data_IF_851378664334
#
_entry.id   IF_851378664334
#
_cell.length_a   1.000
_cell.length_b   1.000
_cell.length_c   1.000
_cell.angle_alpha   90.00
_cell.angle_beta   90.00
_cell.angle_gamma   90.00
#
_symmetry.space_group_name_H-M   'P 1'
#
loop_
_entity.id
_entity.type
_entity.pdbx_description
1 polymer ?
#
# COMPACT_ATOMS: atom_id res chain seq x y z
N UNK A 1 86.02 15.55 35.37
CA UNK A 1 84.57 15.52 35.44
C UNK A 1 84.59 14.42 34.33
N UNK A 2 83.58 13.57 35.16
CA UNK A 2 82.74 12.41 34.63
C UNK A 2 81.65 12.05 35.32
N UNK A 3 79.97 12.82 34.93
CA UNK A 3 79.03 12.48 35.40
C UNK A 3 78.91 11.33 34.18
N UNK A 4 78.57 10.44 34.79
CA UNK A 4 77.44 8.95 33.83
C UNK A 4 75.65 9.09 34.01
N UNK A 5 75.73 9.71 32.58
CA UNK A 5 74.22 9.46 32.19
C UNK A 5 73.67 8.46 30.98
N UNK A 6 73.77 7.27 31.21
CA UNK A 6 73.37 6.14 30.71
C UNK A 6 72.04 5.34 31.07
N UNK A 7 72.12 5.40 32.53
CA UNK A 7 70.62 4.91 33.23
C UNK A 7 69.51 5.58 33.92
N UNK A 8 69.30 7.28 33.67
CA UNK A 8 68.13 7.66 33.80
C UNK A 8 66.86 7.34 32.92
N UNK A 9 67.25 7.18 31.81
CA UNK A 9 66.24 7.15 30.43
C UNK A 9 65.13 5.72 30.65
N UNK A 10 66.18 4.39 30.92
CA UNK A 10 65.38 3.01 31.16
C UNK A 10 64.85 2.61 32.41
N UNK A 11 64.79 3.32 33.59
CA UNK A 11 63.96 4.03 34.57
C UNK A 11 62.78 4.70 34.52
N UNK A 12 62.42 5.84 33.64
CA UNK A 12 61.44 6.50 33.33
C UNK A 12 60.51 5.50 32.42
N UNK A 13 61.03 4.73 31.58
CA UNK A 13 60.32 4.24 30.23
C UNK A 13 59.80 3.13 31.75
N UNK A 14 60.50 1.88 32.48
CA UNK A 14 59.89 1.37 33.27
C UNK A 14 58.54 1.43 34.11
N UNK A 15 58.77 3.22 34.66
CA UNK A 15 58.41 4.09 35.56
C UNK A 15 56.74 4.13 34.36
N UNK A 16 56.72 4.43 32.99
CA UNK A 16 56.02 4.71 32.11
C UNK A 16 54.83 3.35 31.87
N UNK A 17 55.69 2.38 31.33
CA UNK A 17 55.11 0.99 31.31
C UNK A 17 54.09 0.31 32.35
N UNK A 18 54.76 0.69 34.00
CA UNK A 18 54.00 0.34 34.88
C UNK A 18 52.80 0.86 35.41
N UNK A 19 52.88 2.03 34.94
CA UNK A 19 51.35 2.92 34.93
C UNK A 19 50.56 2.52 34.12
N UNK A 20 51.16 2.19 32.40
CA UNK A 20 50.66 2.24 31.26
C UNK A 20 49.87 0.64 31.05
N UNK A 21 50.54 -0.14 31.52
CA UNK A 21 49.93 -1.77 31.25
C UNK A 21 48.82 -1.88 32.13
N UNK A 22 48.33 -1.34 33.78
CA UNK A 22 47.25 -1.25 34.32
C UNK A 22 46.21 -0.63 33.53
N UNK A 23 46.43 0.42 32.99
CA UNK A 23 45.48 1.82 32.23
C UNK A 23 45.21 0.90 31.13
N UNK A 24 45.75 0.17 30.35
CA UNK A 24 45.75 -0.49 28.95
C UNK A 24 44.56 -1.54 29.45
N UNK A 25 45.09 -2.79 30.18
CA UNK A 25 44.35 -3.40 30.48
C UNK A 25 42.98 -2.87 31.22
N UNK A 26 42.62 -2.37 31.75
CA UNK A 26 41.66 -1.34 32.73
C UNK A 26 40.48 -1.06 31.32
N UNK A 27 40.92 -0.40 30.03
CA UNK A 27 40.56 0.03 28.89
C UNK A 27 40.72 -1.44 28.11
N UNK A 28 41.22 -2.59 27.97
CA UNK A 28 40.84 -4.07 26.93
C UNK A 28 39.58 -4.65 28.14
N UNK A 29 39.39 -4.44 29.40
CA UNK A 29 38.39 -4.98 30.30
C UNK A 29 37.03 -3.94 29.86
N UNK A 30 37.25 -2.63 29.66
CA UNK A 30 36.03 -2.11 29.07
C UNK A 30 35.59 -2.42 27.39
N UNK A 31 36.50 -2.62 26.83
CA UNK A 31 36.00 -2.49 25.51
C UNK A 31 35.25 -4.50 25.35
N UNK A 32 35.96 -5.27 26.03
CA UNK A 32 35.22 -6.78 26.44
C UNK A 32 33.76 -6.89 26.87
N UNK A 33 33.76 -5.78 27.94
CA UNK A 33 32.39 -5.78 28.69
C UNK A 33 31.26 -4.89 27.52
N UNK A 34 31.92 -3.92 27.16
CA UNK A 34 31.09 -3.33 26.66
C UNK A 34 30.89 -3.49 24.94
N UNK A 35 31.91 -4.85 24.31
CA UNK A 35 31.33 -5.69 22.86
C UNK A 35 30.73 -6.51 23.29
N UNK A 36 30.46 -6.98 24.43
CA UNK A 36 29.52 -8.21 25.12
C UNK A 36 28.17 -7.47 25.21
N UNK A 37 28.07 -6.79 25.74
CA UNK A 37 26.79 -6.14 25.68
C UNK A 37 26.27 -5.48 24.69
N UNK A 38 27.15 -4.44 23.65
CA UNK A 38 26.40 -4.56 22.10
C UNK A 38 26.33 -5.39 21.42
N UNK A 39 27.11 -6.76 21.40
CA UNK A 39 26.66 -8.14 20.58
C UNK A 39 25.45 -8.13 21.49
N UNK A 40 24.97 -8.66 22.33
CA UNK A 40 24.01 -8.85 22.73
C UNK A 40 22.56 -8.26 22.60
N UNK A 41 23.22 -6.78 22.66
CA UNK A 41 21.78 -6.02 22.39
C UNK A 41 21.42 -6.08 20.70
N UNK A 42 22.51 -6.53 19.90
CA UNK A 42 22.14 -6.35 18.79
C UNK A 42 21.34 -7.45 18.14
N UNK A 43 21.27 -8.72 18.92
CA UNK A 43 20.89 -10.00 19.05
C UNK A 43 19.59 -9.80 19.53
N UNK A 44 19.06 -9.06 20.66
CA UNK A 44 17.83 -8.92 21.33
C UNK A 44 17.21 -8.24 20.37
N UNK A 45 17.72 -7.04 19.61
CA UNK A 45 16.91 -6.31 18.75
C UNK A 45 16.34 -7.12 17.57
N UNK A 46 17.59 -8.06 17.41
CA UNK A 46 16.52 -9.16 15.82
C UNK A 46 16.01 -10.09 16.18
N UNK A 47 15.80 -10.29 17.65
CA UNK A 47 14.94 -11.09 18.55
C UNK A 47 13.40 -10.41 18.50
N UNK A 48 13.63 -8.95 18.93
CA UNK A 48 12.50 -8.06 18.93
C UNK A 48 11.65 -7.70 17.97
N UNK A 49 12.48 -7.31 16.45
CA UNK A 49 12.13 -7.00 15.06
C UNK A 49 11.81 -8.25 14.56
N UNK A 50 11.77 -9.38 14.94
CA UNK A 50 11.62 -10.58 14.04
C UNK A 50 10.20 -10.86 14.33
N UNK A 51 10.20 -10.94 16.25
CA UNK A 51 8.52 -11.01 16.73
C UNK A 51 7.82 -10.29 16.78
N UNK A 52 8.17 -8.80 16.40
CA UNK A 52 7.12 -8.03 16.48
C UNK A 52 6.45 -8.21 15.05
N UNK A 53 7.10 -7.78 13.78
CA UNK A 53 6.96 -8.14 12.37
C UNK A 53 6.11 -9.64 12.41
N UNK A 54 6.58 -10.53 12.74
CA UNK A 54 5.57 -11.68 12.58
C UNK A 54 4.52 -11.69 13.58
N UNK A 55 4.21 -11.18 14.80
CA UNK A 55 3.16 -11.46 15.42
C UNK A 55 2.16 -10.39 15.17
N UNK A 56 2.75 -9.22 14.42
CA UNK A 56 1.89 -8.63 13.90
C UNK A 56 1.17 -9.15 12.78
N UNK A 57 2.07 -9.75 11.95
CA UNK A 57 1.51 -10.60 10.81
C UNK A 57 0.53 -11.82 10.89
N UNK A 58 1.18 -12.41 12.48
CA UNK A 58 0.02 -13.61 12.46
C UNK A 58 -1.23 -13.28 13.19
N UNK A 59 -1.62 -11.42 13.73
CA UNK A 59 -2.39 -11.25 14.38
C UNK A 59 -3.47 -10.62 13.30
N UNK A 60 -3.19 -10.36 12.38
CA UNK A 60 -3.84 -9.65 11.06
C UNK A 60 -4.42 -10.78 10.34
N UNK A 61 -5.63 -11.72 11.21
CA UNK A 61 -6.19 -12.36 10.67
C UNK A 61 -8.08 -12.10 9.99
N UNK A 62 -7.98 -10.91 9.90
CA UNK A 62 -9.34 -10.32 9.02
C UNK A 62 -9.81 -9.35 9.85
N UNK A 63 -10.76 -9.15 10.22
CA UNK A 63 -12.01 -7.36 10.86
C UNK A 63 -11.00 -7.13 12.08
N UNK A 64 -10.21 -7.98 12.77
CA UNK A 64 -10.09 -7.98 14.00
C UNK A 64 -8.82 -8.18 14.54
N UNK A 65 -7.88 -7.59 15.21
CA UNK A 65 -6.31 -8.06 15.56
C UNK A 65 -6.57 -9.15 16.54
N UNK A 66 -5.98 -10.43 16.21
CA UNK A 66 -6.06 -11.51 16.84
C UNK A 66 -5.08 -11.63 17.85
N UNK A 67 -4.81 -10.54 19.12
CA UNK A 67 -3.59 -10.70 20.25
C UNK A 67 -3.27 -11.99 19.97
N UNK A 68 -4.04 -13.67 20.79
CA UNK A 68 -3.74 -14.39 21.04
C UNK A 68 -2.91 -14.96 19.80
N UNK A 69 -3.24 -15.07 18.42
CA UNK A 69 -2.10 -15.24 17.61
C UNK A 69 -1.02 -14.86 16.79
N UNK A 70 -0.81 -13.38 17.46
CA UNK A 70 0.18 -12.36 17.41
C UNK A 70 0.88 -12.71 18.33
N UNK A 71 0.60 -12.75 19.57
CA UNK A 71 1.54 -13.14 21.20
C UNK A 71 2.01 -14.44 20.89
N UNK A 72 1.22 -15.70 20.53
CA UNK A 72 1.71 -16.89 19.93
C UNK A 72 2.96 -16.73 19.01
N UNK A 73 2.20 -15.90 17.82
CA UNK A 73 3.89 -16.24 16.72
C UNK A 73 4.86 -15.42 16.97
N UNK A 74 4.55 -14.20 18.02
CA UNK A 74 5.75 -13.42 18.31
C UNK A 74 7.04 -14.43 19.38
N UNK A 75 6.54 -15.19 20.40
CA UNK A 75 6.74 -16.12 21.06
C UNK A 75 7.76 -17.50 20.22
N UNK A 76 7.09 -17.77 19.17
CA UNK A 76 7.45 -18.78 18.60
C UNK A 76 8.76 -18.16 17.47
N UNK A 77 8.83 -17.44 17.18
CA UNK A 77 9.79 -16.55 16.67
C UNK A 77 10.78 -16.33 17.29
N UNK A 78 10.69 -15.70 18.17
CA UNK A 78 11.33 -15.34 19.49
C UNK A 78 12.01 -16.65 20.68
N UNK A 79 11.57 -17.62 20.12
CA UNK A 79 11.87 -19.16 20.49
C UNK A 79 13.29 -19.33 19.98
N UNK A 80 13.17 -19.42 17.83
CA UNK A 80 13.76 -20.14 16.89
C UNK A 80 14.55 -18.73 16.83
N UNK A 81 15.02 -17.55 17.01
CA UNK A 81 16.16 -16.22 16.83
C UNK A 81 16.69 -16.09 18.08
N UNK A 82 16.25 -16.67 19.67
CA UNK A 82 16.65 -16.60 20.65
C UNK A 82 18.12 -17.24 20.85
N UNK A 83 19.44 -16.44 21.12
CA UNK A 83 20.85 -16.91 21.38
C UNK A 83 20.55 -16.62 23.44
N UNK A 84 20.10 -15.65 23.59
CA UNK A 84 20.44 -15.98 25.32
C UNK A 84 18.79 -15.47 25.23
N UNK A 85 18.78 -16.02 26.94
CA UNK A 85 17.26 -15.60 27.72
C UNK A 85 16.91 -14.34 28.26
N UNK A 86 15.92 -14.05 27.64
CA UNK A 86 15.35 -13.11 28.18
C UNK A 86 14.56 -13.16 29.02
N UNK A 87 14.71 -12.55 30.36
CA UNK A 87 14.44 -12.20 31.65
C UNK A 87 12.79 -11.90 31.60
N UNK A 88 12.65 -10.81 30.52
CA UNK A 88 11.00 -10.07 30.29
C UNK A 88 10.81 -10.09 29.21
N UNK A 89 9.30 -10.71 28.71
CA UNK A 89 8.94 -9.93 27.77
C UNK A 89 7.55 -9.27 27.93
N UNK A 90 7.35 -8.23 27.34
CA UNK A 90 5.77 -7.68 26.68
C UNK A 90 5.71 -7.32 25.57
N UNK A 91 3.95 -7.69 25.28
CA UNK A 91 3.42 -7.29 24.00
C UNK A 91 2.17 -6.92 24.33
N UNK A 92 2.15 -5.07 23.07
CA UNK A 92 1.23 -4.54 23.63
C UNK A 92 0.62 -4.16 22.01
N UNK A 93 -0.65 -4.28 21.90
CA UNK A 93 -1.49 -3.73 21.14
C UNK A 93 -2.05 -2.27 21.24
N UNK A 94 -2.27 -1.30 20.61
CA UNK A 94 -2.01 0.09 20.93
C UNK A 94 -2.83 0.97 19.96
N UNK A 95 -3.50 2.21 20.03
CA UNK A 95 -3.76 3.03 19.13
C UNK A 95 -2.71 4.01 18.39
N UNK A 96 -3.20 4.62 17.50
CA UNK A 96 -2.12 5.93 16.74
C UNK A 96 -2.92 6.93 17.77
N UNK A 97 -2.43 7.71 18.01
CA UNK A 97 -2.63 9.21 18.59
C UNK A 97 -3.44 9.79 17.36
N UNK A 98 -2.99 9.67 16.21
CA UNK A 98 -3.29 10.77 15.00
C UNK A 98 -4.70 9.97 14.20
N UNK A 99 -4.80 8.57 14.07
CA UNK A 99 -6.00 7.68 13.47
C UNK A 99 -6.00 6.66 14.47
N UNK A 100 -6.55 6.24 15.53
CA UNK A 100 -6.85 5.54 16.17
C UNK A 100 -8.14 4.58 15.39
N UNK A 101 -8.16 5.09 14.63
CA UNK A 101 -9.36 4.09 13.47
C UNK A 101 -8.47 2.90 12.76
N UNK A 102 -7.56 3.59 12.12
CA UNK A 102 -7.43 2.54 10.95
C UNK A 102 -5.89 2.88 11.03
N UNK A 103 -4.80 3.30 12.33
CA UNK A 103 -4.08 2.48 12.28
C UNK A 103 -3.51 1.98 13.64
N UNK A 104 -3.06 1.19 13.76
CA UNK A 104 -2.58 -0.01 15.29
C UNK A 104 -1.24 0.12 15.47
N UNK A 105 -0.68 0.00 16.36
CA UNK A 105 0.30 -0.46 16.79
C UNK A 105 0.86 -1.50 17.36
N UNK A 106 1.66 -2.56 17.15
CA UNK A 106 1.84 -3.94 17.88
C UNK A 106 3.43 -4.00 18.32
N UNK A 107 3.63 -4.02 19.58
CA UNK A 107 4.65 -3.42 20.36
C UNK A 107 5.09 -4.96 21.05
N UNK A 108 6.51 -4.81 20.49
CA UNK A 108 7.57 -5.76 21.26
C UNK A 108 8.62 -5.32 22.47
N UNK A 109 8.78 -5.83 23.43
CA UNK A 109 9.85 -5.39 24.23
C UNK A 109 10.37 -6.78 25.50
N UNK A 110 11.93 -6.48 24.80
CA UNK A 110 12.57 -7.50 25.84
C UNK A 110 13.61 -7.30 26.20
N UNK A 111 13.40 -7.87 27.64
CA UNK A 111 14.88 -7.52 28.15
C UNK A 111 15.60 -8.35 28.64
N UNK A 112 16.94 -8.24 28.95
CA UNK A 112 18.10 -9.37 29.11
C UNK A 112 19.07 -8.85 30.43
N UNK A 113 19.83 -9.76 30.95
CA UNK A 113 20.90 -9.69 31.27
C UNK A 113 21.82 -9.89 31.17
N UNK A 114 22.55 -9.25 30.87
CA UNK A 114 24.53 -9.25 30.38
C UNK A 114 25.53 -9.92 31.33
N UNK A 115 25.86 -10.39 31.20
CA UNK A 115 27.14 -11.07 32.48
C UNK A 115 28.34 -10.44 31.96
N UNK A 116 28.89 -9.37 33.10
CA UNK A 116 30.33 -8.71 32.70
C UNK A 116 31.40 -9.53 33.18
N UNK A 117 32.43 -9.42 32.61
CA UNK A 117 33.30 -9.97 32.37
C UNK A 117 35.01 -9.43 33.30
N UNK A 118 35.17 -8.12 32.86
CA UNK A 118 35.81 -7.30 33.74
C UNK A 118 35.01 -6.48 35.40
N UNK A 119 33.98 -6.04 34.75
CA UNK A 119 33.33 -5.43 35.73
C UNK A 119 32.85 -5.63 36.86
N UNK A 120 32.43 -6.90 36.89
CA UNK A 120 32.36 -7.87 37.59
C UNK A 120 33.07 -7.85 38.92
N UNK A 121 34.37 -7.51 38.99
CA UNK A 121 35.18 -7.97 39.53
C UNK A 121 35.11 -6.14 40.55
N UNK A 122 34.45 -5.43 40.24
CA UNK A 122 34.52 -4.31 40.57
C UNK A 122 32.94 -3.75 41.29
N UNK A 123 31.91 -5.18 41.13
CA UNK A 123 30.53 -4.94 41.66
C UNK A 123 29.73 -5.23 40.99
N UNK A 124 29.95 -4.81 39.43
CA UNK A 124 28.93 -4.79 38.55
C UNK A 124 29.04 -6.28 37.59
N UNK A 125 27.85 -7.13 38.45
CA UNK A 125 28.03 -8.55 37.90
C UNK A 125 27.64 -8.84 36.53
N UNK A 126 26.45 -7.91 36.33
CA UNK A 126 25.51 -7.65 35.08
C UNK A 126 24.84 -6.25 34.98
N UNK A 127 24.58 -6.18 33.52
CA UNK A 127 23.63 -5.21 32.77
C UNK A 127 22.45 -5.37 32.16
N UNK A 128 21.22 -5.28 33.01
CA UNK A 128 20.25 -4.70 32.00
C UNK A 128 20.35 -4.29 31.06
N UNK A 129 19.77 -4.77 29.86
CA UNK A 129 19.71 -3.57 28.64
C UNK A 129 17.90 -4.66 28.02
N UNK A 130 17.89 -3.53 27.10
CA UNK A 130 15.92 -3.74 26.44
C UNK A 130 16.48 -3.42 25.15
N UNK A 131 15.32 -4.34 24.39
CA UNK A 131 15.12 -4.11 22.71
C UNK A 131 13.78 -3.92 22.52
N UNK A 132 13.63 -2.70 21.91
CA UNK A 132 11.72 -2.48 21.68
C UNK A 132 11.60 -2.60 20.23
N UNK A 133 10.76 -2.93 19.66
CA UNK A 133 10.39 -3.04 18.13
C UNK A 133 8.79 -2.82 18.18
N UNK A 134 8.65 -1.23 17.35
CA UNK A 134 7.14 -1.42 16.64
C UNK A 134 6.40 -1.54 15.28
N UNK A 135 5.87 -2.23 15.20
CA UNK A 135 5.39 -2.28 14.16
C UNK A 135 3.26 -1.59 13.82
N UNK A 136 3.76 -0.49 13.14
CA UNK A 136 2.53 0.04 12.40
C UNK A 136 1.91 -0.75 11.96
N UNK A 137 0.68 -1.51 11.69
CA UNK A 137 -0.10 -2.05 11.09
C UNK A 137 -1.28 -0.98 10.85
N UNK A 138 -1.55 -0.15 9.57
CA UNK A 138 -2.13 0.39 9.18
C UNK A 138 -3.55 -0.35 8.26
N UNK A 139 -4.73 -0.20 8.74
CA UNK A 139 -5.79 -0.88 8.27
C UNK A 139 -6.15 0.17 6.53
N UNK A 140 -5.54 -0.55 5.63
CA UNK A 140 -5.98 -0.02 4.26
C UNK A 140 -7.52 -0.20 3.92
N UNK A 141 -8.74 0.49 4.40
CA UNK A 141 -10.17 0.21 4.50
C UNK A 141 -10.56 0.43 5.89
N UNK A 142 -11.59 1.26 5.39
CA UNK A 142 -12.68 1.65 6.01
C UNK A 142 -13.77 1.22 5.05
N UNK A 143 -14.30 -0.09 5.13
CA UNK A 143 -15.29 -1.01 4.70
C UNK A 143 -15.72 -0.95 3.74
N UNK A 144 -14.75 -0.89 2.90
CA UNK A 144 -14.53 -0.81 1.31
C UNK A 144 -15.56 -2.57 0.35
N UNK A 145 -15.55 -2.27 -0.94
CA UNK A 145 -15.69 -3.47 -0.98
C UNK A 145 -14.46 -4.33 -1.91
N UNK A 146 -13.96 -5.53 -1.69
CA UNK A 146 -12.30 -6.11 -1.80
C UNK A 146 -12.46 -6.02 -3.12
N UNK A 147 -13.28 -6.13 -4.07
CA UNK A 147 -13.23 -5.61 -5.99
C UNK A 147 -12.25 -4.10 -5.98
N UNK A 148 -12.05 -3.34 -5.46
CA UNK A 148 -11.51 -2.49 -5.66
C UNK A 148 -10.53 -1.89 -4.61
N UNK A 149 -9.91 -2.93 -4.11
CA UNK A 149 -8.57 -3.12 -3.32
C UNK A 149 -7.29 -3.18 -4.14
N UNK A 150 -7.42 -3.39 -5.67
CA UNK A 150 -6.96 -3.33 -6.73
C UNK A 150 -6.67 -1.99 -7.63
N UNK A 151 -5.51 -1.84 -8.47
CA UNK A 151 -5.71 -0.64 -9.06
C UNK A 151 -6.37 -1.05 -10.14
N UNK A 152 -6.46 -2.09 -10.96
CA UNK A 152 -7.14 -2.73 -12.24
C UNK A 152 -7.72 -4.13 -11.86
N UNK A 153 -8.81 -4.21 -11.89
CA UNK A 153 -9.72 -5.41 -12.08
C UNK A 153 -10.08 -5.59 -13.16
N UNK A 154 -9.66 -6.64 -14.19
CA UNK A 154 -10.44 -6.94 -15.58
C UNK A 154 -11.05 -8.42 -15.42
N UNK A 155 -11.72 -9.05 -16.40
CA UNK A 155 -12.48 -9.97 -16.86
C UNK A 155 -11.98 -10.49 -18.74
N UNK A 156 -11.85 -9.84 -19.35
CA UNK A 156 -11.86 -10.11 -20.69
C UNK A 156 -10.22 -9.65 -20.88
N UNK A 157 -10.52 -8.51 -21.42
CA UNK A 157 -8.64 -7.61 -22.14
C UNK A 157 -8.26 -6.58 -21.07
N UNK A 158 -7.21 -6.57 -21.15
CA UNK A 158 -6.56 -5.36 -21.04
C UNK A 158 -5.40 -4.74 -21.80
N UNK A 159 -5.88 -3.18 -22.55
CA UNK A 159 -4.79 -2.94 -23.62
C UNK A 159 -4.36 -2.27 -23.27
N UNK A 160 -2.76 -2.08 -23.03
CA UNK A 160 -1.98 -0.90 -22.76
C UNK A 160 -1.50 0.00 -23.54
N UNK A 161 -1.36 0.53 -24.20
CA UNK A 161 -0.32 1.71 -25.57
C UNK A 161 0.64 2.78 -24.88
N UNK A 162 1.69 2.58 -25.17
CA UNK A 162 3.05 3.61 -24.79
C UNK A 162 3.01 3.65 -23.48
N UNK A 163 3.31 1.95 -23.07
CA UNK A 163 3.24 1.41 -21.57
C UNK A 163 4.52 2.07 -21.08
N UNK A 164 5.56 2.25 -21.46
CA UNK A 164 6.63 3.00 -21.26
C UNK A 164 6.81 4.10 -20.22
N UNK A 165 5.59 5.30 -20.78
CA UNK A 165 5.12 6.69 -20.31
C UNK A 165 4.62 6.40 -18.95
N UNK A 166 4.19 5.17 -18.64
CA UNK A 166 3.22 4.85 -17.70
C UNK A 166 3.73 3.92 -16.26
N UNK A 167 3.40 4.34 -15.05
CA UNK A 167 3.74 3.70 -14.22
C UNK A 167 2.58 3.05 -13.54
N UNK A 168 2.31 1.91 -13.13
CA UNK A 168 1.00 1.30 -12.38
C UNK A 168 1.75 1.03 -10.87
N UNK A 169 1.39 1.69 -9.54
CA UNK A 169 1.49 1.58 -8.87
C UNK A 169 0.27 0.99 -7.80
N UNK A 170 -0.04 -0.29 -8.36
CA UNK A 170 -0.73 -1.09 -7.17
C UNK A 170 -1.71 -2.18 -8.07
N UNK A 171 -1.93 -3.47 -7.38
CA UNK A 171 -2.24 -4.78 -7.99
C UNK A 171 -3.08 -4.83 -8.88
N UNK A 172 -3.11 -5.37 -10.16
CA UNK A 172 -3.81 -5.48 -11.32
C UNK A 172 -3.95 -7.15 -11.27
N UNK A 173 -4.76 -7.43 -11.38
CA UNK A 173 -5.55 -8.61 -11.11
C UNK A 173 -7.08 -9.09 -12.44
N UNK A 174 -6.84 -10.34 -12.90
CA UNK A 174 -7.93 -11.05 -13.89
C UNK A 174 -8.68 -11.75 -13.26
N UNK A 175 -10.26 -11.56 -13.52
CA UNK A 175 -11.23 -12.99 -13.02
C UNK A 175 -11.84 -13.76 -13.63
N UNK A 176 -11.27 -13.83 -14.87
CA UNK A 176 -11.31 -15.48 -15.46
C UNK A 176 -10.46 -15.79 -15.98
N UNK A 177 -10.55 -16.91 -17.24
CA UNK A 177 -9.25 -17.30 -17.60
C UNK A 177 -9.77 -17.15 -18.92
N UNK A 178 -8.20 -17.63 -19.63
CA UNK A 178 -7.99 -16.80 -21.40
C UNK A 178 -8.23 -15.60 -21.10
N UNK A 179 -7.97 -14.25 -20.59
CA UNK A 179 -7.95 -13.44 -20.92
C UNK A 179 -7.04 -12.74 -21.86
N UNK A 180 -6.90 -11.66 -22.54
CA UNK A 180 -6.29 -11.00 -23.58
C UNK A 180 -5.90 -9.52 -22.60
N UNK A 181 -4.10 -10.14 -22.78
CA UNK A 181 -3.26 -8.76 -22.03
C UNK A 181 -2.36 -8.70 -23.32
N UNK A 182 -2.49 -7.22 -24.12
CA UNK A 182 -1.82 -6.56 -25.19
C UNK A 182 -1.14 -4.84 -24.60
N UNK A 183 -0.06 -5.22 -24.16
CA UNK A 183 0.63 -3.93 -24.17
C UNK A 183 1.94 -3.95 -24.87
N UNK A 184 1.22 -2.60 -25.98
CA UNK A 184 1.86 -1.48 -27.15
C UNK A 184 2.76 -0.95 -26.57
N UNK A 185 4.50 -0.86 -26.91
CA UNK A 185 5.62 -0.03 -26.38
C UNK A 185 5.36 0.72 -27.71
N UNK A 186 5.87 1.85 -27.38
CA UNK A 186 5.50 2.89 -28.72
C UNK A 186 6.11 2.33 -30.21
N UNK A 187 5.07 2.96 -31.21
CA UNK A 187 5.20 2.12 -32.19
C UNK A 187 6.34 2.85 -32.68
N UNK A 188 7.72 2.00 -32.75
CA UNK A 188 8.20 2.28 -34.35
C UNK A 188 10.19 1.92 -33.70
N UNK A 189 10.37 0.63 -33.36
CA UNK A 189 11.74 0.80 -33.34
C UNK A 189 12.15 -0.02 -34.68
N UNK A 190 12.78 1.07 -35.63
CA UNK A 190 13.78 0.93 -36.58
C UNK A 190 15.27 0.88 -36.31
N UNK A 191 15.53 -0.56 -36.13
CA UNK A 191 16.84 -0.73 -36.04
C UNK A 191 17.67 -0.66 -37.32
N UNK A 192 18.76 -0.11 -37.75
CA UNK A 192 19.52 -0.16 -39.11
C UNK A 192 17.81 0.42 -40.31
N UNK A 193 17.43 0.92 -40.01
CA UNK A 193 15.87 1.53 -40.85
C UNK A 193 15.43 0.45 -41.40
N UNK A 194 15.21 -0.53 -40.39
CA UNK A 194 13.87 -1.68 -40.43
C UNK A 194 13.30 -1.87 -39.39
N UNK A 195 12.04 -2.54 -39.95
CA UNK A 195 11.12 -2.65 -38.56
C UNK A 195 11.39 -3.70 -37.72
N UNK A 196 11.85 -3.53 -36.57
CA UNK A 196 12.21 -4.89 -35.75
C UNK A 196 11.19 -4.75 -34.72
N UNK A 197 10.99 -6.17 -34.24
CA UNK A 197 10.34 -6.72 -33.29
C UNK A 197 10.75 -6.16 -32.04
N UNK A 198 9.66 -5.49 -31.19
CA UNK A 198 9.73 -4.84 -29.90
C UNK A 198 10.50 -5.56 -28.69
N UNK A 199 11.39 -6.07 -28.34
CA UNK A 199 12.06 -6.33 -27.03
C UNK A 199 10.91 -6.90 -26.05
N UNK A 200 10.60 -8.25 -25.53
CA UNK A 200 9.84 -8.49 -24.86
C UNK A 200 9.52 -7.31 -23.21
N UNK A 201 10.71 -6.93 -22.92
CA UNK A 201 10.51 -6.23 -21.37
C UNK A 201 10.02 -5.04 -21.84
N UNK A 202 10.04 -4.30 -23.20
CA UNK A 202 9.32 -3.46 -23.32
C UNK A 202 7.78 -3.29 -23.83
N UNK A 203 6.95 -4.91 -23.79
CA UNK A 203 5.92 -5.05 -23.77
C UNK A 203 5.21 -5.37 -22.37
N UNK A 204 5.98 -4.89 -21.22
CA UNK A 204 5.09 -5.24 -20.10
C UNK A 204 4.46 -4.06 -19.49
N UNK A 205 4.00 -3.94 -18.29
CA UNK A 205 3.41 -2.99 -17.35
C UNK A 205 4.68 -2.59 -16.68
N UNK A 206 4.79 -1.14 -16.56
CA UNK A 206 5.92 -1.19 -15.32
C UNK A 206 5.28 -0.49 -14.34
N UNK A 207 5.72 -0.85 -13.00
CA UNK A 207 6.02 -1.13 -11.85
C UNK A 207 6.94 -0.11 -11.03
N UNK A 208 6.86 0.50 -9.58
CA UNK A 208 8.05 1.13 -9.06
C UNK A 208 8.89 0.47 -8.74
N UNK A 209 8.55 -1.38 -8.61
CA UNK A 209 9.15 -2.45 -8.21
C UNK A 209 9.50 -3.36 -10.03
N UNK A 210 9.46 -3.23 -10.64
CA UNK A 210 10.32 -3.81 -11.92
C UNK A 210 8.57 -3.84 -13.20
N UNK A 211 8.75 -4.61 -14.33
CA UNK A 211 7.94 -4.67 -14.93
C UNK A 211 7.18 -5.83 -14.68
N UNK A 212 5.51 -5.78 -15.02
CA UNK A 212 4.59 -6.91 -14.69
C UNK A 212 4.00 -7.46 -15.93
N UNK A 213 3.32 -8.86 -16.33
CA UNK A 213 2.54 -9.45 -17.25
C UNK A 213 1.79 -10.28 -16.63
N UNK A 214 0.37 -9.32 -16.58
CA UNK A 214 -0.82 -9.53 -15.97
C UNK A 214 -2.13 -10.75 -16.72
N UNK A 215 -1.14 -11.50 -17.47
CA UNK A 215 -1.37 -12.61 -18.33
C UNK A 215 -0.95 -13.98 -17.89
N UNK A 216 0.37 -13.64 -16.58
CA UNK A 216 0.64 -14.93 -15.46
C UNK A 216 -0.67 -15.50 -14.98
N UNK A 217 -0.98 -16.61 -15.18
CA UNK A 217 -1.84 -17.38 -13.92
C UNK A 217 -1.60 -16.96 -12.71
N UNK A 218 -0.70 -16.31 -12.22
CA UNK A 218 -0.45 -15.56 -10.76
C UNK A 218 -1.48 -14.75 -10.42
N UNK A 219 -2.00 -13.72 -11.36
CA UNK A 219 -2.88 -12.84 -11.42
C UNK A 219 -4.41 -13.18 -11.49
N UNK A 220 -4.50 -14.17 -11.76
CA UNK A 220 -5.76 -14.84 -11.71
C UNK A 220 -6.47 -14.86 -10.42
N UNK A 221 -7.17 -14.29 -10.22
CA UNK A 221 -8.17 -14.47 -8.92
C UNK A 221 -9.63 -15.07 -9.01
N UNK A 222 -9.68 -16.17 -8.45
CA UNK A 222 -11.59 -16.43 -8.56
C UNK A 222 -12.41 -15.69 -7.07
N UNK A 223 -11.33 -15.35 -6.26
CA UNK A 223 -12.11 -14.45 -5.42
C UNK A 223 -13.46 -13.77 -5.34
N UNK A 224 -12.78 -12.94 -6.72
CA UNK A 224 -13.03 -11.90 -7.08
C UNK A 224 -14.53 -11.48 -8.66
N UNK A 225 -15.00 -11.25 -8.82
CA UNK A 225 -15.65 -11.10 -10.34
C UNK A 225 -16.08 -9.70 -10.76
N UNK A 226 -16.12 -9.25 -11.73
CA UNK A 226 -16.40 -8.18 -12.27
C UNK A 226 -17.76 -7.78 -12.08
N UNK A 227 -18.38 -8.83 -12.95
CA UNK A 227 -20.30 -9.24 -12.74
C UNK A 227 -20.35 -8.94 -11.75
N UNK A 228 -21.48 -7.80 -11.56
CA UNK A 228 -22.65 -7.68 -10.60
C UNK A 228 -22.91 -8.55 -10.00
N UNK A 229 -23.94 -9.06 -10.70
CA UNK A 229 -24.40 -10.20 -10.72
C UNK A 229 -24.05 -11.74 -10.01
N UNK A 230 -22.43 -11.80 -10.41
CA UNK A 230 -22.10 -12.31 -9.38
C UNK A 230 -21.90 -12.71 -7.87
N UNK A 231 -21.65 -14.20 -7.36
CA UNK A 231 -22.02 -14.37 -6.46
C UNK A 231 -20.97 -13.32 -5.46
N UNK A 232 -19.65 -13.32 -5.46
CA UNK A 232 -18.81 -12.32 -5.15
C UNK A 232 -19.05 -10.82 -4.90
N UNK A 233 -19.84 -10.15 -5.65
CA UNK A 233 -20.69 -8.77 -5.43
C UNK A 233 -21.26 -8.56 -5.17
N UNK A 234 -22.40 -10.08 -4.83
CA UNK A 234 -23.79 -9.63 -3.52
C UNK A 234 -23.55 -8.55 -2.48
N UNK A 235 -22.98 -8.22 -1.94
CA UNK A 235 -22.92 -7.08 -1.02
C UNK A 235 -23.29 -5.96 -2.06
N UNK A 236 -21.42 -5.69 -2.95
CA UNK A 236 -22.34 -4.33 -3.74
C UNK A 236 -23.50 -4.30 -4.54
N UNK A 237 -24.12 -5.41 -4.46
CA UNK A 237 -25.52 -5.26 -5.50
C UNK A 237 -26.44 -4.80 -4.67
N UNK A 238 -26.38 -5.15 -3.67
CA UNK A 238 -27.56 -4.99 -2.64
C UNK A 238 -27.19 -3.28 -1.98
N UNK A 239 -25.46 -2.68 -2.13
CA UNK A 239 -25.51 -1.72 -1.65
C UNK A 239 -25.90 -0.61 -3.01
N UNK A 240 -25.65 -1.04 -3.89
CA UNK A 240 -25.93 -0.25 -5.28
C UNK A 240 -27.82 -0.02 -5.22
N UNK A 241 -28.23 -1.21 -5.33
CA UNK A 241 -29.58 -1.37 -4.86
C UNK A 241 -30.23 -0.29 -4.39
N UNK A 242 -29.87 -0.15 -3.00
CA UNK A 242 -30.07 1.00 -1.82
C UNK A 242 -29.76 2.19 -2.03
N UNK A 243 -28.61 2.18 -2.74
CA UNK A 243 -28.65 3.79 -3.28
C UNK A 243 -29.74 4.25 -4.43
N UNK A 244 -29.35 3.49 -5.07
CA UNK A 244 -30.56 3.89 -6.09
C UNK A 244 -31.92 3.84 -5.73
N UNK A 245 -32.37 3.26 -4.96
CA UNK A 245 -33.91 3.65 -4.61
C UNK A 245 -34.19 4.64 -3.48
N UNK A 246 -33.03 5.27 -3.10
CA UNK A 246 -33.18 6.56 -2.10
C UNK A 246 -33.08 7.68 -2.77
N UNK A 247 -32.26 7.70 -3.95
CA UNK A 247 -31.71 8.90 -4.74
C UNK A 247 -32.59 9.15 -5.91
N UNK A 248 -33.08 10.14 -5.79
CA UNK A 248 -33.83 10.95 -7.27
C UNK A 248 -33.45 10.75 -8.42
N UNK A 249 -33.54 10.26 -9.83
CA UNK A 249 -33.17 10.14 -10.60
C UNK A 249 -32.69 11.79 -11.45
N UNK A 250 -31.87 11.53 -12.36
CA UNK A 250 -31.85 12.88 -13.20
C UNK A 250 -31.79 12.02 -14.68
N UNK A 251 -32.66 12.98 -15.14
CA UNK A 251 -32.85 12.29 -16.64
C UNK A 251 -30.84 12.69 -17.81
N UNK A 252 -31.14 11.71 -18.25
CA UNK A 252 -30.10 11.74 -18.87
C UNK A 252 -29.87 12.77 -20.27
N UNK A 253 -28.71 13.44 -21.07
CA UNK A 253 -29.02 15.32 -21.96
C UNK A 253 -27.55 14.80 -22.43
N UNK A 254 -27.51 15.25 -23.49
CA UNK A 254 -26.46 15.06 -24.59
C UNK A 254 -25.01 15.50 -24.52
N UNK A 255 -24.96 16.76 -23.29
CA UNK A 255 -24.19 17.12 -22.40
C UNK A 255 -24.52 17.34 -20.95
N UNK A 256 -23.83 17.04 -19.79
CA UNK A 256 -23.85 17.27 -18.65
C UNK A 256 -23.04 17.38 -17.92
N UNK A 257 -23.00 18.63 -17.56
CA UNK A 257 -22.12 19.26 -16.38
C UNK A 257 -22.48 18.39 -15.09
N UNK A 258 -21.63 17.78 -14.28
CA UNK A 258 -21.81 17.53 -12.88
C UNK A 258 -21.11 18.64 -11.96
N UNK A 259 -22.03 19.49 -11.58
CA UNK A 259 -21.76 20.31 -10.99
C UNK A 259 -21.49 20.05 -9.04
N UNK A 260 -21.07 21.38 -8.71
CA UNK A 260 -20.87 21.06 -7.32
C UNK A 260 -21.72 21.03 -6.12
N UNK A 261 -23.45 21.73 -6.74
CA UNK A 261 -24.56 21.84 -6.39
C UNK A 261 -24.98 20.18 -5.94
N UNK A 262 -24.74 19.77 -7.68
CA UNK A 262 -25.09 18.14 -7.96
C UNK A 262 -24.70 17.19 -6.34
N UNK A 263 -23.62 17.41 -6.54
CA UNK A 263 -22.81 16.48 -5.81
C UNK A 263 -22.77 17.11 -4.21
N UNK A 264 -23.80 18.03 -3.81
CA UNK A 264 -24.41 18.39 -2.66
C UNK A 264 -25.00 17.09 -1.82
N UNK A 265 -25.34 16.22 -2.46
CA UNK A 265 -26.07 15.03 -2.01
C UNK A 265 -25.54 13.71 -2.38
N UNK A 266 -24.52 13.16 -1.35
CA UNK A 266 -23.58 11.57 -1.94
C UNK A 266 -23.56 10.74 -2.91
N UNK A 267 -24.92 10.64 -3.15
CA UNK A 267 -24.98 10.28 -4.83
C UNK A 267 -25.88 10.93 -5.75
N UNK A 268 -25.52 10.77 -6.79
CA UNK A 268 -25.78 11.39 -8.21
C UNK A 268 -26.37 10.07 -8.80
N UNK A 269 -27.36 10.21 -9.24
CA UNK A 269 -28.22 9.65 -9.98
C UNK A 269 -28.65 9.83 -11.51
N UNK A 270 -27.79 9.82 -12.39
CA UNK A 270 -27.97 9.72 -14.01
C UNK A 270 -28.57 8.56 -14.40
N UNK A 271 -29.63 8.80 -15.34
CA UNK A 271 -30.87 7.72 -15.91
C UNK A 271 -31.16 8.40 -17.56
N UNK A 272 -31.05 7.06 -18.31
CA UNK A 272 -31.83 7.04 -19.82
C UNK A 272 -32.68 6.53 -19.89
N UNK A 273 -34.29 6.59 -19.88
CA UNK A 273 -35.19 5.96 -20.03
C UNK A 273 -35.62 5.52 -21.40
N UNK A 274 -35.01 6.07 -22.15
CA UNK A 274 -35.63 6.21 -23.87
C UNK A 274 -35.03 5.60 -24.84
N UNK A 275 -35.29 3.58 -24.51
CA UNK A 275 -35.11 2.96 -25.18
C UNK A 275 -35.14 2.73 -26.96
N UNK A 276 -35.44 3.67 -27.11
CA UNK A 276 -35.52 4.18 -29.07
C UNK A 276 -34.58 5.48 -29.36
N UNK A 277 -33.66 5.78 -27.90
CA UNK A 277 -32.63 6.96 -28.47
C UNK A 277 -31.03 6.22 -27.92
N UNK A 278 -30.33 6.40 -28.98
CA UNK A 278 -29.29 6.27 -28.84
C UNK A 278 -28.45 6.88 -28.34
N UNK A 279 -28.24 7.81 -27.18
CA UNK A 279 -27.53 9.11 -26.79
C UNK A 279 -26.06 8.84 -26.24
N UNK A 280 -25.73 9.17 -26.63
CA UNK A 280 -24.12 9.64 -26.42
C UNK A 280 -24.00 10.50 -25.34
N UNK A 281 -23.78 10.96 -24.48
CA UNK A 281 -23.72 12.14 -23.14
C UNK A 281 -22.44 11.90 -23.07
N UNK A 282 -22.17 13.11 -22.76
CA UNK A 282 -20.69 13.62 -22.16
C UNK A 282 -21.02 14.01 -20.72
N UNK A 283 -20.61 13.60 -19.37
CA UNK A 283 -20.35 14.03 -18.52
C UNK A 283 -18.88 14.82 -17.94
N UNK A 284 -19.47 16.28 -17.79
CA UNK A 284 -18.27 17.09 -17.57
C UNK A 284 -18.07 17.03 -15.68
N UNK A 285 -16.72 16.72 -15.18
CA UNK A 285 -16.27 17.31 -14.07
C UNK A 285 -15.33 18.37 -14.04
N UNK A 286 -15.99 19.65 -13.45
CA UNK A 286 -14.99 21.03 -13.83
C UNK A 286 -14.44 21.54 -12.78
N UNK A 287 -14.50 20.86 -11.73
CA UNK A 287 -13.51 21.01 -10.63
C UNK A 287 -14.36 19.81 -9.22
N UNK A 288 -13.14 20.78 -8.51
CA UNK A 288 -13.63 19.74 -6.77
C UNK A 288 -15.23 20.38 -6.45
N UNK A 289 -15.90 19.65 -5.54
CA UNK A 289 -17.03 19.49 -5.47
C UNK A 289 -16.69 19.41 -3.68
N UNK A 290 -16.16 18.85 -3.44
CA UNK A 290 -15.88 19.16 -2.18
C UNK A 290 -14.27 19.44 -1.26
N UNK A 291 -14.46 19.67 -0.47
CA UNK A 291 -12.67 20.16 0.57
C UNK A 291 -12.09 19.01 1.22
N UNK A 292 -13.35 18.33 1.69
CA UNK A 292 -12.93 17.09 2.46
C UNK A 292 -12.46 16.18 1.62
N UNK A 293 -11.09 15.64 1.77
CA UNK A 293 -10.78 14.54 0.89
C UNK A 293 -10.86 12.98 0.91
N UNK A 294 -11.56 12.80 2.46
CA UNK A 294 -11.88 11.73 2.83
C UNK A 294 -13.85 11.68 2.18
N UNK A 295 -14.48 12.11 1.81
CA UNK A 295 -15.62 12.28 1.70
C UNK A 295 -15.79 11.32 -0.13
N UNK A 296 -16.45 10.42 -0.22
CA UNK A 296 -16.39 9.91 -1.55
C UNK A 296 -18.12 10.14 -1.75
N UNK A 297 -18.17 10.64 -3.05
CA UNK A 297 -19.16 11.07 -3.81
C UNK A 297 -19.56 10.26 -5.08
N UNK A 298 -20.89 9.48 -5.02
CA UNK A 298 -21.21 8.45 -5.38
C UNK A 298 -21.61 8.95 -7.21
N UNK A 299 -21.52 8.28 -8.32
CA UNK A 299 -21.73 8.83 -9.57
C UNK A 299 -22.63 7.77 -9.98
N UNK A 300 -23.90 7.11 -9.87
CA UNK A 300 -24.36 6.56 -10.58
C UNK A 300 -25.04 6.28 -12.27
N UNK A 301 -24.46 5.96 -13.42
CA UNK A 301 -25.32 5.64 -14.43
C UNK A 301 -25.62 4.59 -14.94
N UNK A 302 -26.96 4.20 -15.73
CA UNK A 302 -27.20 3.45 -16.05
C UNK A 302 -28.03 2.83 -17.06
N UNK A 303 -27.82 3.66 -18.16
CA UNK A 303 -27.79 3.75 -19.47
C UNK A 303 -27.12 4.91 -20.10
N UNK A 304 -27.06 4.58 -21.54
CA UNK A 304 -26.54 5.59 -22.43
C UNK A 304 -24.92 5.43 -23.23
N UNK A 305 -24.17 5.40 -24.09
CA UNK A 305 -22.93 5.76 -24.32
C UNK A 305 -22.29 6.88 -23.59
N UNK A 306 -21.58 7.05 -22.90
CA UNK A 306 -21.11 7.84 -21.54
C UNK A 306 -19.53 8.09 -22.25
N UNK A 307 -19.12 9.18 -22.49
CA UNK A 307 -17.93 10.20 -22.08
C UNK A 307 -17.59 10.87 -20.49
N UNK A 308 -16.89 10.56 -20.12
CA UNK A 308 -16.70 11.22 -18.61
C UNK A 308 -15.39 12.04 -19.28
N UNK A 309 -15.33 13.05 -18.63
CA UNK A 309 -14.12 14.37 -18.97
C UNK A 309 -14.10 15.10 -17.92
N UNK A 310 -12.74 14.73 -17.64
CA UNK A 310 -12.18 15.64 -16.06
C UNK A 310 -11.37 17.25 -16.67
N UNK A 311 -12.14 17.71 -16.50
CA UNK A 311 -11.89 19.10 -17.18
C UNK A 311 -10.50 20.16 -16.17
N UNK A 312 -10.90 19.72 -15.12
CA UNK A 312 -9.92 19.84 -13.82
C UNK A 312 -9.43 18.95 -12.84
N UNK A 313 -8.56 19.31 -12.12
CA UNK A 313 -8.41 18.49 -11.20
C UNK A 313 -9.13 18.45 -10.50
N UNK A 314 -9.62 17.14 -9.76
CA UNK A 314 -10.79 16.55 -9.07
C UNK A 314 -10.08 15.74 -8.41
N UNK A 315 -9.16 16.38 -6.88
CA UNK A 315 -9.33 15.56 -5.30
C UNK A 315 -9.98 15.05 -4.26
N UNK A 316 -11.29 15.93 -4.80
CA UNK A 316 -12.41 14.81 -4.02
C UNK A 316 -12.78 13.55 -4.67
N UNK A 317 -13.03 12.31 -3.71
CA UNK A 317 -12.86 10.99 -4.02
C UNK A 317 -14.30 10.51 -4.43
N UNK A 318 -14.23 9.95 -5.79
CA UNK A 318 -15.10 9.90 -6.86
C UNK A 318 -15.55 8.12 -6.62
N UNK A 319 -16.76 7.56 -7.16
CA UNK A 319 -17.49 6.66 -6.62
C UNK A 319 -17.55 6.48 -8.14
N UNK A 320 -17.88 5.96 -9.50
CA UNK A 320 -18.30 5.85 -10.72
C UNK A 320 -18.73 4.48 -10.72
N UNK A 321 -20.23 4.45 -10.75
CA UNK A 321 -20.67 3.18 -11.20
C UNK A 321 -21.61 3.64 -12.53
N UNK A 322 -21.07 2.64 -13.23
CA UNK A 322 -21.74 2.65 -15.01
C UNK A 322 -21.97 1.75 -15.17
N UNK A 323 -23.44 1.12 -15.29
CA UNK A 323 -24.46 0.10 -15.34
C UNK A 323 -24.72 -0.07 -16.90
N UNK A 324 -24.39 0.84 -17.95
CA UNK A 324 -24.41 1.03 -18.79
C UNK A 324 -23.94 0.23 -19.72
N UNK A 325 -24.18 -0.59 -21.07
CA UNK A 325 -23.78 -1.79 -21.84
C UNK A 325 -23.29 -1.07 -23.26
N UNK A 326 -22.93 0.41 -22.79
CA UNK A 326 -22.02 0.64 -24.01
C UNK A 326 -20.71 1.05 -23.85
N UNK A 327 -20.04 1.47 -24.69
CA UNK A 327 -18.34 2.15 -24.41
C UNK A 327 -18.75 3.07 -23.72
N UNK A 328 -17.54 3.22 -22.21
CA UNK A 328 -17.31 4.57 -21.30
C UNK A 328 -15.86 4.76 -21.92
N UNK A 329 -15.96 6.26 -22.15
CA UNK A 329 -14.71 6.71 -22.23
C UNK A 329 -14.69 7.59 -21.58
N UNK A 330 -12.92 7.73 -21.06
CA UNK A 330 -13.03 8.75 -20.12
C UNK A 330 -11.40 9.59 -21.05
N UNK A 331 -11.66 11.17 -20.55
CA UNK A 331 -11.14 12.20 -21.10
C UNK A 331 -10.73 13.14 -20.52
N UNK A 332 -9.66 14.20 -20.66
CA UNK A 332 -9.59 15.21 -19.84
C UNK A 332 -8.40 14.91 -19.82
N UNK A 333 -7.72 16.04 -18.37
CA UNK A 333 -6.47 15.72 -17.68
C UNK A 333 -6.40 16.35 -16.23
N UNK A 334 -5.23 16.17 -15.76
CA UNK A 334 -4.71 16.89 -14.36
C UNK A 334 -4.90 15.78 -13.74
N UNK A 335 -5.20 15.86 -12.35
CA UNK A 335 -5.20 14.99 -11.17
C UNK A 335 -6.93 14.54 -11.02
N UNK A 336 -6.73 13.04 -10.81
CA UNK A 336 -7.86 12.75 -10.45
C UNK A 336 -8.43 11.67 -9.65
N UNK A 337 -9.10 11.56 -8.46
CA UNK A 337 -9.51 10.66 -7.83
C UNK A 337 -10.55 9.93 -7.47
N UNK A 338 -10.43 8.66 -7.97
CA UNK A 338 -11.88 7.79 -8.61
C UNK A 338 -11.35 6.43 -8.36
N UNK A 339 -12.63 5.79 -8.15
CA UNK A 339 -12.58 4.26 -8.36
C UNK A 339 -14.12 4.48 -9.30
N UNK A 340 -13.76 3.27 -10.07
CA UNK A 340 -14.43 3.57 -11.78
C UNK A 340 -14.95 1.92 -11.80
N UNK A 341 -16.23 1.45 -11.56
CA UNK A 341 -16.98 0.09 -11.90
C UNK A 341 -18.02 0.54 -13.05
N UNK A 342 -17.40 -0.52 -14.21
CA UNK A 342 -18.42 -0.99 -15.10
C UNK A 342 -18.44 -1.67 -15.65
N UNK A 343 -19.16 -2.97 -14.63
CA UNK A 343 -19.68 -4.64 -15.03
C UNK A 343 -20.07 -4.84 -16.52
N UNK A 344 -20.94 -4.11 -16.65
CA UNK A 344 -21.34 -3.77 -18.04
C UNK A 344 -20.87 -3.38 -19.35
N UNK A 345 -20.39 -2.27 -18.84
CA UNK A 345 -19.33 -1.24 -20.30
C UNK A 345 -18.54 -2.37 -21.54
N UNK A 346 -19.05 -2.05 -22.98
CA UNK A 346 -18.36 -2.97 -23.58
C UNK A 346 -16.96 -2.96 -23.48
N UNK A 347 -16.31 -1.67 -23.36
CA UNK A 347 -15.20 -1.44 -22.85
C UNK A 347 -14.69 -0.05 -21.88
N UNK A 348 -14.34 -0.13 -21.05
CA UNK A 348 -14.08 1.14 -20.56
C UNK A 348 -12.31 1.70 -21.63
N UNK A 349 -12.46 2.70 -22.15
CA UNK A 349 -11.36 3.65 -22.66
C UNK A 349 -10.94 4.95 -21.89
N UNK A 350 -10.28 4.51 -21.63
CA UNK A 350 -8.91 5.39 -21.08
C UNK A 350 -7.95 6.35 -22.14
N UNK A 351 -8.92 7.51 -22.28
CA UNK A 351 -7.89 8.56 -23.27
C UNK A 351 -7.55 10.31 -22.63
N UNK A 352 -7.14 9.62 -21.54
CA UNK A 352 -7.54 11.26 -20.91
C UNK A 352 -5.45 11.93 -21.41
N UNK A 353 -5.19 13.08 -21.29
CA UNK A 353 -3.80 13.71 -21.81
C UNK A 353 -3.45 14.31 -20.50
N UNK A 354 -1.88 13.94 -19.90
CA UNK A 354 -1.48 13.82 -18.57
C UNK A 354 -2.47 14.02 -17.51
N UNK A 355 -2.67 13.00 -17.46
CA UNK A 355 -3.51 13.04 -15.97
C UNK A 355 -2.33 12.11 -15.31
N UNK A 356 -3.07 12.32 -13.73
CA UNK A 356 -2.40 11.22 -12.84
C UNK A 356 -3.72 10.79 -12.04
N UNK A 357 -3.85 9.46 -12.30
CA UNK A 357 -4.93 8.62 -11.60
C UNK A 357 -4.71 8.09 -10.51
N UNK A 358 -5.64 7.94 -9.03
CA UNK A 358 -5.37 7.78 -7.58
C UNK A 358 -6.85 7.07 -7.83
N UNK A 359 -6.81 5.34 -7.66
CA UNK A 359 -8.10 5.06 -7.51
C UNK A 359 -8.15 3.36 -8.22
N UNK A 360 -8.79 3.02 -8.68
CA UNK A 360 -9.33 1.70 -8.58
C UNK A 360 -9.95 1.68 -10.00
N UNK A 361 -10.35 0.58 -10.99
CA UNK A 361 -10.71 0.59 -12.16
C UNK A 361 -11.89 -1.49 -11.93
N UNK A 362 -12.47 -1.41 -12.30
CA UNK A 362 -12.77 -2.94 -13.20
C UNK A 362 -14.13 -2.22 -13.48
N UNK A 363 -13.25 -3.36 -14.72
CA UNK A 363 -14.83 -3.43 -16.08
C UNK A 363 -14.09 -4.93 -16.49
N UNK A 364 -15.17 -5.09 -17.66
CA UNK A 364 -14.50 -6.69 -18.60
C UNK A 364 -13.78 -6.39 -19.34
N UNK A 365 -13.28 -5.21 -20.50
CA UNK A 365 -12.49 -4.74 -20.93
C UNK A 365 -12.01 -3.45 -20.34
N UNK A 366 -10.99 -3.04 -20.15
CA UNK A 366 -9.91 -1.90 -20.18
C UNK A 366 -9.31 -1.45 -21.00
N UNK A 367 -8.94 -0.82 -21.96
CA UNK A 367 -8.14 0.15 -22.84
C UNK A 367 -7.28 1.62 -22.25
N UNK A 368 -6.47 1.18 -22.51
CA UNK A 368 -5.21 2.86 -21.80
C UNK A 368 -4.97 3.00 -23.00
N UNK A 369 -5.04 3.95 -24.03
CA UNK A 369 -4.55 4.63 -24.86
C UNK A 369 -4.24 6.28 -24.68
N UNK A 370 -4.23 6.65 -23.27
CA UNK A 370 -3.82 8.13 -23.33
C UNK A 370 -2.56 8.12 -22.64
N UNK A 371 -1.72 9.45 -23.22
CA UNK A 371 -0.28 9.30 -22.08
C UNK A 371 -0.46 9.95 -20.62
N UNK A 372 -1.37 8.61 -20.02
CA UNK A 372 -1.45 8.97 -18.78
C UNK A 372 -0.05 8.63 -17.96
N UNK A 373 0.56 9.79 -16.92
CA UNK A 373 1.74 9.86 -16.78
C UNK A 373 1.60 8.57 -15.14
N UNK A 374 0.66 8.06 -14.26
CA UNK A 374 1.05 7.49 -13.62
C UNK A 374 -0.49 6.90 -12.58
N UNK A 375 -0.54 5.35 -12.38
CA UNK A 375 -2.22 5.05 -12.18
C UNK A 375 -1.89 4.50 -11.13
N UNK A 376 -2.00 5.19 -9.43
CA UNK A 376 -1.90 4.95 -8.13
C UNK A 376 -3.01 4.23 -7.85
N UNK A 377 -2.79 3.12 -7.34
CA UNK A 377 -4.09 2.43 -6.49
C UNK A 377 -4.32 3.43 -4.84
N UNK A 378 -5.98 3.55 -4.77
CA UNK A 378 -6.74 4.28 -4.06
C UNK A 378 -7.44 3.46 -3.80
N UNK A 379 -8.17 3.03 -2.60
CA UNK A 379 -9.76 2.49 -2.34
C UNK A 379 -10.56 3.88 -2.29
N UNK A 380 -11.99 3.04 -2.69
CA UNK A 380 -13.05 4.13 -2.18
C UNK A 380 -13.30 4.28 -1.04
N UNK A 381 -13.91 5.31 -0.12
CA UNK A 381 -14.12 5.76 1.37
C UNK A 381 -15.65 5.45 1.47
N UNK A 382 -16.18 4.37 0.94
CA UNK A 382 -17.54 3.89 1.61
C UNK A 382 -17.59 3.08 1.68
N UNK A 383 -19.25 3.31 3.24
CA UNK A 383 -19.49 2.16 4.11
C UNK A 383 -20.29 0.97 3.53
N UNK A 384 -20.18 -0.03 3.49
CA UNK A 384 -20.87 -0.92 2.96
C UNK A 384 -20.55 -2.77 2.50
N UNK A 385 -19.25 -3.03 2.58
CA UNK A 385 -18.26 -3.71 1.94
C UNK A 385 -18.09 -5.01 3.03
N UNK A 386 -18.38 -6.14 2.73
CA UNK A 386 -17.58 -6.86 3.57
C UNK A 386 -16.14 -6.86 3.58
N UNK A 387 -15.64 -6.80 4.91
CA UNK A 387 -14.18 -6.31 5.26
C UNK A 387 -13.06 -7.36 4.79
N UNK A 388 -12.16 -6.78 3.65
CA UNK A 388 -11.53 -7.26 3.19
C UNK A 388 -10.23 -5.95 3.88
N UNK A 389 -9.54 -6.48 4.84
CA UNK A 389 -8.40 -5.47 5.43
C UNK A 389 -6.94 -5.93 4.51
N UNK A 390 -6.82 -5.40 3.71
CA UNK A 390 -5.43 -5.24 3.31
C UNK A 390 -4.60 -4.52 4.34
N UNK A 391 -4.23 -4.65 5.49
CA UNK A 391 -2.99 -4.00 6.15
C UNK A 391 -1.69 -4.10 5.61
N UNK A 392 -1.24 -2.27 5.51
CA UNK A 392 -0.07 -2.51 5.71
C UNK A 392 0.72 -2.53 6.86
N UNK A 393 1.85 -3.36 6.80
CA UNK A 393 2.76 -3.31 8.14
C UNK A 393 4.20 -2.59 7.83
N UNK A 394 4.37 -1.90 8.70
CA UNK A 394 5.76 -1.05 8.55
C UNK A 394 6.04 -0.64 10.19
N UNK A 395 8.08 -0.75 10.54
CA UNK A 395 8.70 -0.49 11.45
C UNK A 395 8.00 1.13 11.83
N UNK A 396 8.19 1.62 13.03
CA UNK A 396 8.03 2.58 13.16
C UNK A 396 8.50 2.89 14.04
N UNK A 397 8.53 4.63 15.12
CA UNK A 397 8.89 5.41 16.15
C UNK A 397 7.93 5.10 16.78
N UNK A 398 8.02 6.05 17.99
CA UNK A 398 6.89 5.62 19.30
C UNK A 398 6.39 7.44 19.02
N UNK A 399 6.30 7.93 18.24
CA UNK A 399 5.70 9.07 18.02
C UNK A 399 4.33 9.30 18.74
N UNK A 400 3.69 8.83 17.41
CA UNK A 400 2.38 8.08 16.99
C UNK A 400 1.76 7.21 17.88
N UNK A 401 2.11 6.59 18.60
CA UNK A 401 1.65 5.48 19.78
C UNK A 401 1.03 5.95 21.00
N UNK A 402 -0.34 5.76 21.02
CA UNK A 402 -1.29 6.06 22.77
C UNK A 402 -0.72 5.43 23.39
N UNK A 403 0.19 5.45 24.43
CA UNK A 403 0.86 4.74 25.44
C UNK A 403 -0.36 4.57 26.63
#
# INVERSE_FOLDING_TARGET
MKINQGNSQRGAFLILVAFLLPLIMAMLGFVIDFGNVYWHKSVLQNCADASALGGAKAGDVGKEFNKGKADGMADKLLAVNKRYDSKKKSYQYLGSKSDPKNTHYYVVTLTENVPMFFLKYFGYKEMEIEASCNVKIQKTGSGGFPLFDNLITFSKRLYVVNSDDKTFKGNIIHTEKNVVTDVAGYYEYYKDGNRAEMPRDKARLHTPDGSIWPNDPSYYKTEYAVALDAPQNEALREYIKGLRKDTPQTPMVNTQTVTADMLKQSVTYIYDNDPNKRRVSEINIDKDFDKDPNHTHVLIITDGAVNLKFNSDVTSKLFIINLSSEQFAISGGGRVHATIYAPNATSVVWNPSNLDFYGSIAAPNIEIQASTRSFTHESPNISGGAVSSNSSMSLADNEDIEW
#
